data_IF_260189177539
#
_entry.id   IF_260189177539
#
_cell.length_a   1.000
_cell.length_b   1.000
_cell.length_c   1.000
_cell.angle_alpha   90.00
_cell.angle_beta   90.00
_cell.angle_gamma   90.00
#
_symmetry.space_group_name_H-M   'P 1'
#
loop_
_entity.id
_entity.type
_entity.pdbx_description
1 polymer ?
#
# COMPACT_ATOMS: atom_id res chain seq x y z
N UNK A 1 -5.53 -18.73 -2.35
CA UNK A 1 -4.51 -18.17 -1.78
C UNK A 1 -4.35 -18.23 -0.54
N UNK A 2 -3.65 -18.47 0.72
CA UNK A 2 -3.29 -18.69 2.01
C UNK A 2 -4.13 -17.12 2.70
N UNK A 3 -5.28 -17.79 4.06
CA UNK A 3 -5.93 -17.02 4.43
C UNK A 3 -5.33 -15.57 4.96
N UNK A 4 -3.90 -16.01 5.71
CA UNK A 4 -2.83 -14.92 6.43
C UNK A 4 -2.80 -13.51 5.23
N UNK A 5 -3.16 -13.91 3.72
CA UNK A 5 -2.75 -12.74 2.51
C UNK A 5 -4.04 -11.94 2.47
N UNK A 6 -5.00 -12.38 2.55
CA UNK A 6 -6.66 -11.90 2.63
C UNK A 6 -6.41 -11.32 3.71
N UNK A 7 -6.26 -11.24 5.08
CA UNK A 7 -6.17 -10.65 6.34
C UNK A 7 -5.47 -9.57 6.54
N UNK A 8 -4.17 -9.84 5.74
CA UNK A 8 -3.40 -8.70 5.69
C UNK A 8 -3.80 -7.80 4.97
N UNK A 9 -4.07 -8.27 3.97
CA UNK A 9 -5.09 -7.45 2.68
C UNK A 9 -5.66 -6.61 2.73
N UNK A 10 -6.76 -7.06 4.02
CA UNK A 10 -7.82 -6.48 4.16
C UNK A 10 -7.44 -5.08 5.59
N UNK A 11 -6.76 -5.73 6.22
CA UNK A 11 -5.89 -5.05 7.33
C UNK A 11 -5.28 -3.75 6.95
N UNK A 12 -4.44 -4.07 5.95
CA UNK A 12 -3.39 -3.00 5.58
C UNK A 12 -4.37 -1.87 4.56
N UNK A 13 -5.57 -2.38 3.45
CA UNK A 13 -5.92 -1.51 3.27
C UNK A 13 -6.84 -0.57 3.86
N UNK A 14 -7.25 -0.97 5.41
CA UNK A 14 -8.38 -0.55 5.68
C UNK A 14 -7.33 0.48 6.74
N UNK A 15 -6.14 0.22 7.31
CA UNK A 15 -5.12 1.36 8.46
C UNK A 15 -4.83 2.03 7.38
N UNK A 16 -4.20 1.60 5.75
CA UNK A 16 -4.11 2.98 4.83
C UNK A 16 -4.85 3.85 4.69
N UNK A 17 -6.23 3.56 4.11
CA UNK A 17 -7.57 4.42 3.77
C UNK A 17 -7.50 5.73 4.91
N UNK A 18 -7.85 4.95 6.12
CA UNK A 18 -8.13 5.61 7.57
C UNK A 18 -6.66 6.59 7.67
N UNK A 19 -5.30 6.26 7.60
CA UNK A 19 -4.16 7.16 7.74
C UNK A 19 -4.19 7.94 6.83
N UNK A 20 -4.64 7.74 5.25
CA UNK A 20 -4.70 8.81 4.15
C UNK A 20 -6.01 9.94 4.59
N UNK A 21 -7.18 9.42 4.81
CA UNK A 21 -7.90 10.55 5.14
C UNK A 21 -7.35 11.39 6.56
N UNK A 22 -6.83 10.74 7.42
CA UNK A 22 -6.28 11.62 8.42
C UNK A 22 -5.57 12.91 7.54
N UNK A 23 -4.46 12.73 7.03
CA UNK A 23 -3.38 13.29 7.07
C UNK A 23 -3.96 14.45 5.93
N UNK A 24 -5.11 14.18 4.98
CA UNK A 24 -5.47 14.89 4.03
C UNK A 24 -7.16 15.71 4.99
N UNK A 25 -7.06 15.50 6.03
CA UNK A 25 -8.73 16.17 6.76
C UNK A 25 -8.63 17.39 7.07
N UNK A 26 -8.78 18.18 5.95
CA UNK A 26 -8.95 19.63 5.90
C UNK A 26 -8.22 20.60 5.15
N UNK A 27 -7.05 19.18 4.55
CA UNK A 27 -6.18 20.10 3.50
C UNK A 27 -6.13 19.44 2.92
N UNK A 28 -7.39 18.89 1.88
CA UNK A 28 -6.63 17.85 -0.01
C UNK A 28 -5.69 18.51 -0.22
N UNK A 29 -4.60 18.00 -0.17
CA UNK A 29 -3.92 18.17 -2.08
C UNK A 29 -4.20 17.94 -3.22
N UNK A 30 -3.24 18.57 -4.38
CA UNK A 30 -3.47 17.78 -5.61
C UNK A 30 -3.72 16.41 -5.32
N UNK A 31 -4.62 16.38 -6.36
CA UNK A 31 -5.19 14.88 -6.23
C UNK A 31 -4.72 13.31 -6.61
N UNK A 32 -3.55 13.59 -7.10
CA UNK A 32 -2.57 12.28 -7.64
C UNK A 32 -1.41 12.15 -6.09
N UNK A 33 -1.78 13.13 -5.38
CA UNK A 33 -1.02 12.46 -3.87
C UNK A 33 -1.67 11.30 -3.24
N UNK A 34 -2.58 11.62 -2.94
CA UNK A 34 -3.62 10.73 -2.09
C UNK A 34 -4.11 9.64 -2.75
N UNK A 35 -4.93 10.26 -4.26
CA UNK A 35 -5.89 9.39 -4.91
C UNK A 35 -5.06 8.05 -5.53
N UNK A 36 -4.05 7.76 -5.28
CA UNK A 36 -2.87 6.70 -5.57
C UNK A 36 -2.77 5.86 -4.02
N UNK A 37 -3.14 5.79 -2.85
CA UNK A 37 -3.09 5.34 -1.75
C UNK A 37 -4.63 4.50 -1.79
N UNK A 38 -5.64 5.30 -2.50
CA UNK A 38 -7.17 4.99 -2.59
C UNK A 38 -7.07 3.82 -3.83
N UNK A 39 -6.52 4.27 -4.36
CA UNK A 39 -6.07 3.00 -5.53
C UNK A 39 -5.60 1.70 -5.32
N UNK A 40 -4.45 1.86 -4.33
CA UNK A 40 -3.98 0.64 -3.91
C UNK A 40 -5.09 0.21 -2.97
N UNK A 41 -6.44 0.53 -2.11
CA UNK A 41 -6.78 -0.29 -1.28
C UNK A 41 -8.08 -0.46 -2.37
N UNK A 42 -8.64 0.15 -3.28
CA UNK A 42 -9.33 -0.59 -4.12
C UNK A 42 -8.94 -1.90 -4.69
N UNK A 43 -7.74 -2.07 -5.55
CA UNK A 43 -7.28 -3.33 -5.94
C UNK A 43 -7.02 -4.59 -5.23
N UNK A 44 -6.93 -3.96 -3.73
CA UNK A 44 -6.35 -5.20 -2.40
C UNK A 44 -7.90 -5.85 -2.26
N UNK A 45 -8.43 -4.59 -2.46
CA UNK A 45 -10.27 -5.15 -1.59
C UNK A 45 -10.72 -5.50 -2.77
N UNK A 46 -10.88 -5.70 -4.38
CA UNK A 46 -10.84 -6.14 -5.33
C UNK A 46 -10.59 -7.83 -5.44
N UNK A 47 -9.09 -7.89 -5.20
CA UNK A 47 -8.73 -9.16 -4.94
C UNK A 47 -9.05 -10.14 -3.58
N UNK A 48 -9.70 -8.97 -2.46
CA UNK A 48 -9.65 -9.85 -1.71
C UNK A 48 -11.33 -10.28 -1.80
N UNK A 49 -12.09 -9.34 -2.29
CA UNK A 49 -13.47 -9.71 -2.27
C UNK A 49 -14.11 -10.35 -3.56
N UNK A 50 -13.78 -9.30 -4.60
CA UNK A 50 -14.60 -10.00 -6.00
C UNK A 50 -13.82 -10.77 -6.37
N UNK A 51 -12.43 -10.15 -7.07
CA UNK A 51 -12.02 -11.23 -8.36
C UNK A 51 -11.58 -12.69 -7.67
N UNK A 52 -12.07 -13.63 -7.12
CA UNK A 52 -11.59 -14.78 -6.59
C UNK A 52 -10.93 -16.05 -7.52
N UNK A 53 -11.54 -15.66 -9.09
CA UNK A 53 -10.78 -16.68 -9.70
C UNK A 53 -9.64 -16.06 -10.10
N UNK A 54 -8.99 -14.70 -10.45
CA UNK A 54 -8.09 -14.19 -10.48
C UNK A 54 -7.22 -13.20 -9.52
N UNK A 55 -7.74 -13.59 -7.81
CA UNK A 55 -7.25 -13.14 -6.98
C UNK A 55 -6.15 -12.99 -6.89
N UNK A 56 -4.83 -13.63 -6.98
CA UNK A 56 -3.78 -14.03 -7.37
C UNK A 56 -2.72 -12.50 -8.02
N UNK A 57 -3.20 -12.84 -9.39
CA UNK A 57 -3.19 -11.95 -10.23
C UNK A 57 -3.61 -10.50 -9.23
N UNK A 58 -4.69 -9.98 -9.18
CA UNK A 58 -4.84 -9.07 -8.70
C UNK A 58 -4.28 -8.26 -7.37
N UNK A 59 -4.22 -9.69 -6.17
CA UNK A 59 -3.30 -9.38 -5.19
C UNK A 59 -1.91 -8.88 -5.58
N UNK A 60 -1.39 -9.28 -6.70
CA UNK A 60 -0.11 -9.09 -7.21
C UNK A 60 0.41 -7.91 -7.34
N UNK A 61 -1.04 -6.89 -8.20
CA UNK A 61 -0.56 -5.89 -8.37
C UNK A 61 -0.99 -5.07 -8.25
N UNK A 62 -1.74 -4.91 -6.97
CA UNK A 62 -2.16 -4.74 -5.50
C UNK A 62 -0.49 -4.02 -4.82
N UNK A 63 -0.21 -5.63 -4.05
CA UNK A 63 0.60 -5.46 -3.21
C UNK A 63 2.08 -4.78 -4.38
N UNK A 64 2.42 -5.05 -5.46
CA UNK A 64 3.08 -4.51 -6.09
C UNK A 64 3.35 -2.59 -6.65
N UNK A 65 2.06 -2.16 -6.41
CA UNK A 65 2.13 -1.36 -6.65
C UNK A 65 1.87 -0.30 -5.73
N UNK A 66 1.58 -1.00 -4.59
CA UNK A 66 2.10 -0.51 -3.00
C UNK A 66 3.42 -0.56 -2.82
N UNK A 67 4.00 -1.67 -2.80
CA UNK A 67 5.65 -1.38 -2.78
C UNK A 67 6.64 -0.49 -3.72
N UNK A 68 6.10 -0.61 -4.80
CA UNK A 68 6.42 0.75 -5.77
C UNK A 68 6.34 2.27 -5.37
N UNK A 69 4.63 2.36 -4.89
CA UNK A 69 4.65 4.03 -4.03
C UNK A 69 5.53 4.35 -2.52
N UNK A 70 5.28 2.98 -2.13
CA UNK A 70 6.29 3.31 -0.84
C UNK A 70 7.46 3.84 -0.80
N UNK A 71 8.46 2.73 -1.94
CA UNK A 71 9.85 2.93 -1.98
C UNK A 71 9.78 4.59 -2.65
N UNK A 72 9.17 5.34 -3.37
CA UNK A 72 9.42 6.25 -4.16
C UNK A 72 9.13 7.39 -2.67
N UNK A 73 8.17 7.07 -2.32
CA UNK A 73 8.35 8.18 -0.53
C UNK A 73 9.18 8.20 0.00
N UNK A 74 9.36 6.66 0.45
CA UNK A 74 10.49 6.49 1.16
C UNK A 74 11.65 7.55 0.56
N UNK A 75 12.00 7.06 -0.36
CA UNK A 75 13.12 7.58 -1.07
C UNK A 75 13.49 9.23 -1.58
N UNK A 76 12.20 9.89 -1.60
CA UNK A 76 12.21 11.12 -1.43
C UNK A 76 12.10 11.97 -0.41
N UNK A 77 12.00 11.35 0.97
CA UNK A 77 11.95 11.61 2.01
C UNK A 77 13.63 11.40 2.86
N UNK A 78 14.21 10.48 2.13
CA UNK A 78 15.24 10.21 2.30
C UNK A 78 16.32 11.10 1.91
N UNK A 79 15.84 12.28 0.52
CA UNK A 79 17.02 13.03 0.41
C UNK A 79 16.96 14.16 0.51
N UNK A 80 18.65 14.60 0.75
CA UNK A 80 18.71 16.10 1.78
C UNK A 80 17.96 16.96 1.05
N UNK A 81 18.00 16.78 -0.74
CA UNK A 81 17.55 18.23 -1.04
C UNK A 81 16.50 18.22 -1.46
N UNK A 82 15.27 17.17 -0.98
CA UNK A 82 13.89 17.27 -1.91
C UNK A 82 13.39 18.51 -1.70
N UNK A 83 12.33 18.71 -2.82
CA UNK A 83 11.81 20.10 -3.01
C UNK A 83 10.15 20.04 -2.42
N UNK A 84 10.35 18.41 -1.65
CA UNK A 84 8.31 18.56 -1.07
C UNK A 84 8.77 18.13 0.40
N UNK A 85 7.29 18.55 0.84
CA UNK A 85 7.44 18.48 2.37
C UNK A 85 8.07 16.91 3.05
N UNK A 86 9.28 17.13 3.97
CA UNK A 86 9.62 16.34 4.89
C UNK A 86 8.25 15.68 5.51
N UNK A 87 8.49 14.52 5.79
CA UNK A 87 7.36 13.76 6.47
C UNK A 87 8.74 14.15 7.60
N UNK A 88 7.73 13.88 9.09
CA UNK A 88 8.32 13.66 10.31
C UNK A 88 8.70 12.43 10.31
N UNK A 89 9.20 12.16 11.43
CA UNK A 89 10.36 10.19 11.73
C UNK A 89 8.94 9.60 12.18
N UNK A 90 7.81 9.58 12.47
CA UNK A 90 7.02 8.36 12.78
C UNK A 90 6.30 8.30 11.05
N UNK A 91 6.05 8.84 10.93
CA UNK A 91 5.36 9.01 9.41
C UNK A 91 6.61 8.34 8.65
N UNK A 92 7.59 8.22 8.40
CA UNK A 92 9.06 8.19 7.92
C UNK A 92 9.15 6.49 7.86
N UNK A 93 8.60 5.99 9.30
CA UNK A 93 8.20 4.48 9.64
C UNK A 93 7.56 3.86 9.51
N UNK A 94 6.26 4.61 9.50
CA UNK A 94 4.77 4.19 8.88
C UNK A 94 5.18 3.96 7.52
N UNK A 95 5.75 4.43 6.76
CA UNK A 95 6.01 3.93 5.56
C UNK A 95 6.98 3.23 5.17
N UNK A 96 7.73 3.26 5.81
CA UNK A 96 9.06 2.02 5.99
C UNK A 96 8.22 0.40 6.39
N UNK A 97 7.13 0.55 7.26
CA UNK A 97 6.68 -0.66 7.49
C UNK A 97 5.31 -0.55 6.63
N UNK A 98 4.94 -0.03 5.87
CA UNK A 98 4.09 0.09 4.61
C UNK A 98 5.03 -1.08 3.59
N UNK A 99 6.13 0.09 3.40
CA UNK A 99 7.05 -1.05 2.33
C UNK A 99 7.44 -2.39 2.38
N UNK A 100 7.90 -2.63 4.07
CA UNK A 100 8.14 -3.98 4.65
C UNK A 100 6.78 -4.71 4.39
N UNK A 101 5.31 -4.70 4.51
CA UNK A 101 4.25 -5.23 4.44
C UNK A 101 3.70 -5.22 2.97
N UNK A 102 4.40 -4.67 2.51
CA UNK A 102 3.64 -4.70 0.85
C UNK A 102 4.36 -5.92 -0.02
N UNK A 103 5.68 -5.86 0.71
CA UNK A 103 6.86 -7.42 0.00
C UNK A 103 5.99 -8.52 0.75
N UNK A 104 6.00 -8.51 2.14
CA UNK A 104 5.59 -9.76 2.31
C UNK A 104 3.99 -10.09 1.78
N UNK A 105 3.42 -9.29 1.45
CA UNK A 105 1.84 -9.65 0.64
C UNK A 105 2.15 -10.21 -0.78
N UNK A 106 3.28 -8.99 -1.23
CA UNK A 106 3.48 -9.95 -3.02
C UNK A 106 4.44 -11.23 -2.84
N UNK A 107 5.47 -11.70 -2.23
CA UNK A 107 6.23 -12.87 -1.77
C UNK A 107 5.18 -13.41 -1.05
N UNK A 108 4.12 -13.80 -0.68
CA UNK A 108 2.96 -14.61 0.01
C UNK A 108 1.93 -14.97 -1.26
N UNK A 109 1.90 -13.86 -2.39
CA UNK A 109 1.14 -13.93 -2.96
C UNK A 109 2.03 -15.09 -4.22
N UNK A 110 3.30 -14.99 -4.85
CA UNK A 110 4.20 -15.46 -5.36
C UNK A 110 4.00 -17.03 -5.07
N UNK A 111 4.43 -17.39 -3.71
CA UNK A 111 4.47 -18.71 -3.38
C UNK A 111 2.99 -19.33 -3.39
N UNK A 112 2.08 -18.69 -3.20
CA UNK A 112 0.32 -19.50 -2.94
C UNK A 112 0.39 -19.98 -4.76
N UNK A 113 1.25 -20.44 -5.29
CA UNK A 113 0.83 -21.15 -6.78
C UNK A 113 1.30 -22.22 -6.77
N UNK A 114 1.57 -23.23 -5.30
CA UNK A 114 1.85 -24.83 -5.02
C UNK A 114 1.17 -25.60 -4.76
N UNK A 115 -0.02 -24.81 -4.06
CA UNK A 115 -1.51 -25.78 -3.54
C UNK A 115 -2.37 -25.79 -4.06
#
# INVERSE_FOLDING_TARGET
MKKINLIIATVYSIVLAIVEALLNWGNWQYAPLWIVDYLIVIILLLGVFVFKENQRKVLLMGWSFSAGVMYIVLLINLEPKSSITRLDSNMLYAVGLALVVSFIGMFISMIAEND
#
